data_IF_797172406601
#
_entry.id   IF_797172406601
#
_cell.length_a   1.000
_cell.length_b   1.000
_cell.length_c   1.000
_cell.angle_alpha   90.00
_cell.angle_beta   90.00
_cell.angle_gamma   90.00
#
_symmetry.space_group_name_H-M   'P 1'
#
loop_
_entity.id
_entity.type
_entity.pdbx_description
1 polymer ?
#
# COMPACT_ATOMS: atom_id res chain seq x y z
N UNK A 1 -22.29 14.57 14.41
CA UNK A 1 -21.65 13.32 14.41
C UNK A 1 -20.88 12.88 16.01
N UNK A 2 -20.94 12.04 15.86
CA UNK A 2 -20.64 11.13 17.71
C UNK A 2 -18.88 11.10 17.44
N UNK A 3 -18.49 10.92 18.60
CA UNK A 3 -16.84 10.76 18.81
C UNK A 3 -17.01 9.47 17.85
N UNK A 4 -17.48 8.05 17.93
CA UNK A 4 -16.60 7.17 16.90
C UNK A 4 -16.91 7.44 15.35
N UNK A 5 -17.79 8.07 14.79
CA UNK A 5 -17.98 8.67 13.49
C UNK A 5 -16.40 9.55 13.40
N UNK A 6 -16.15 10.49 13.97
CA UNK A 6 -15.15 11.36 13.80
C UNK A 6 -13.86 10.71 13.88
N UNK A 7 -13.81 8.86 15.04
CA UNK A 7 -12.25 8.46 14.88
C UNK A 7 -12.42 7.85 13.19
N UNK A 8 -13.67 7.31 12.94
CA UNK A 8 -13.87 6.53 11.89
C UNK A 8 -13.15 6.94 10.65
N UNK A 9 -14.01 8.30 10.66
CA UNK A 9 -13.29 9.26 9.11
C UNK A 9 -11.67 9.89 9.41
N UNK A 10 -11.52 9.79 10.35
CA UNK A 10 -10.18 10.05 10.76
C UNK A 10 -9.55 9.60 10.18
N UNK A 11 -9.60 7.93 10.11
CA UNK A 11 -9.02 6.83 10.46
C UNK A 11 -9.26 6.38 8.38
N UNK A 12 -10.30 6.69 8.04
CA UNK A 12 -10.10 6.37 6.65
C UNK A 12 -9.58 7.73 5.76
N UNK A 13 -9.77 8.92 6.43
CA UNK A 13 -8.70 10.03 6.26
C UNK A 13 -7.44 9.56 6.05
N UNK A 14 -6.76 9.29 6.93
CA UNK A 14 -5.61 8.87 7.38
C UNK A 14 -5.15 7.68 6.34
N UNK A 15 -5.95 6.83 6.36
CA UNK A 15 -5.90 5.80 5.48
C UNK A 15 -5.30 6.23 3.94
N UNK A 16 -6.08 6.67 3.57
CA UNK A 16 -6.55 7.29 1.74
C UNK A 16 -4.95 8.14 1.54
N UNK A 17 -4.71 8.49 2.46
CA UNK A 17 -3.21 9.75 2.72
C UNK A 17 -2.23 8.82 2.54
N UNK A 18 -2.35 7.92 3.11
CA UNK A 18 -1.30 7.15 3.14
C UNK A 18 -1.22 6.05 2.29
N UNK A 19 -1.95 5.67 1.14
CA UNK A 19 -2.05 4.72 0.24
C UNK A 19 -2.17 5.97 -0.75
N UNK A 20 -2.48 6.75 -1.01
CA UNK A 20 -2.21 8.35 -2.15
C UNK A 20 -0.46 7.89 -1.86
N UNK A 21 0.60 8.34 -0.78
CA UNK A 21 1.54 8.21 -0.76
C UNK A 21 2.46 7.09 -1.23
N UNK A 22 1.95 6.09 -1.37
CA UNK A 22 2.43 4.85 -1.60
C UNK A 22 2.36 4.87 -3.15
N UNK A 23 1.02 5.35 -3.48
CA UNK A 23 1.30 5.17 -4.78
C UNK A 23 1.78 6.32 -5.74
N UNK A 24 1.51 7.59 -5.01
CA UNK A 24 3.32 8.61 -5.74
C UNK A 24 4.41 8.12 -5.69
N UNK A 25 5.28 7.26 -4.54
CA UNK A 25 6.22 6.01 -4.58
C UNK A 25 6.39 5.59 -5.75
N UNK A 26 5.19 4.90 -6.08
CA UNK A 26 5.46 3.77 -7.47
C UNK A 26 5.29 4.92 -8.63
N UNK A 27 4.60 5.82 -8.86
CA UNK A 27 4.87 6.87 -10.10
C UNK A 27 5.68 7.84 -10.49
N UNK A 28 6.14 8.52 -9.10
CA UNK A 28 7.18 9.67 -8.93
C UNK A 28 8.64 9.04 -8.51
N UNK A 29 8.61 7.92 -8.09
CA UNK A 29 9.69 7.09 -7.33
C UNK A 29 10.89 8.15 -6.97
N UNK A 30 10.04 8.72 -5.93
CA UNK A 30 11.06 10.21 -5.34
C UNK A 30 12.14 9.62 -4.23
N UNK A 31 12.17 8.52 -4.16
CA UNK A 31 13.12 8.28 -3.80
C UNK A 31 13.55 7.19 -4.57
N UNK A 32 15.07 7.17 -4.71
CA UNK A 32 15.62 7.05 -6.05
C UNK A 32 16.40 5.66 -5.51
N UNK A 33 16.63 5.56 -3.91
CA UNK A 33 17.34 4.21 -3.53
C UNK A 33 15.95 2.91 -4.03
N UNK A 34 16.21 2.19 -4.85
CA UNK A 34 14.74 1.10 -5.31
C UNK A 34 15.18 0.23 -3.66
N UNK A 35 16.20 -0.57 -2.64
CA UNK A 35 15.66 -0.43 -1.35
C UNK A 35 14.83 -0.10 -0.34
N UNK A 36 14.89 1.52 -0.30
CA UNK A 36 14.68 2.29 0.86
C UNK A 36 13.41 2.79 0.18
N UNK A 37 13.03 2.90 -1.34
CA UNK A 37 11.82 3.35 -1.72
C UNK A 37 11.04 1.55 -2.00
N UNK A 38 11.31 0.53 -2.04
CA UNK A 38 10.64 -0.89 -1.66
C UNK A 38 9.63 -0.65 0.20
N UNK A 39 10.55 -0.19 1.09
CA UNK A 39 10.23 -0.21 2.60
C UNK A 39 9.34 0.64 2.46
N UNK A 40 9.84 2.45 2.02
CA UNK A 40 8.86 3.44 2.29
C UNK A 40 7.34 2.93 1.60
N UNK A 41 7.09 1.99 0.23
CA UNK A 41 5.93 1.92 -0.18
C UNK A 41 5.07 0.63 -0.10
N UNK A 42 5.88 -0.26 0.79
CA UNK A 42 4.93 -0.98 1.52
C UNK A 42 4.63 -0.39 2.71
N UNK A 43 5.52 0.14 3.48
CA UNK A 43 5.13 0.57 4.74
C UNK A 43 4.26 1.46 4.64
N UNK A 44 4.04 2.64 4.38
CA UNK A 44 3.30 3.06 3.87
C UNK A 44 1.25 2.32 3.35
N UNK A 45 1.36 1.78 2.33
CA UNK A 45 0.40 0.91 1.76
C UNK A 45 -0.09 0.40 3.16
N UNK A 46 0.96 -0.50 3.85
CA UNK A 46 0.64 -1.59 5.28
C UNK A 46 -0.27 -0.34 5.90
N UNK A 47 -0.05 0.44 6.54
CA UNK A 47 -0.39 1.89 7.43
C UNK A 47 -1.92 2.19 7.05
N UNK A 48 -1.80 2.51 5.80
CA UNK A 48 -2.99 2.50 5.02
C UNK A 48 -4.20 1.83 4.95
N UNK A 49 -3.80 0.53 4.76
CA UNK A 49 -4.66 -0.88 4.31
C UNK A 49 -5.12 -0.88 6.13
N UNK A 50 -4.21 -0.82 6.96
CA UNK A 50 -4.77 -0.93 8.31
C UNK A 50 -6.09 0.09 8.80
N UNK A 51 -5.44 1.08 8.79
CA UNK A 51 -6.16 2.01 8.78
C UNK A 51 -7.98 2.10 8.61
N UNK A 52 -7.45 1.38 6.96
CA UNK A 52 -8.99 0.84 6.30
C UNK A 52 -9.47 0.37 7.12
N UNK A 53 -9.42 -0.69 7.75
CA UNK A 53 -9.12 -1.74 7.77
C UNK A 53 -10.52 -1.61 9.39
N UNK A 54 -9.54 -0.68 10.27
CA UNK A 54 -9.95 0.34 11.19
C UNK A 54 -11.16 0.72 11.14
N UNK A 55 -11.06 1.24 9.91
CA UNK A 55 -12.09 2.94 9.84
C UNK A 55 -13.50 2.62 9.26
N UNK A 56 -13.37 1.39 9.37
CA UNK A 56 -14.73 0.67 8.75
C UNK A 56 -15.73 0.35 9.48
N UNK A 57 -15.51 0.88 10.91
CA UNK A 57 -16.70 0.89 11.90
C UNK A 57 -17.20 -0.70 12.17
N UNK A 58 -16.92 -1.72 11.45
CA UNK A 58 -17.30 -3.09 11.43
C UNK A 58 -15.83 -3.74 11.31
N UNK A 59 -14.95 -3.98 12.10
CA UNK A 59 -14.07 -4.95 11.36
C UNK A 59 -13.85 -6.32 10.69
N UNK A 60 -15.46 -6.74 10.89
CA UNK A 60 -15.83 -8.25 10.46
C UNK A 60 -17.32 -7.57 9.97
N UNK A 61 -17.63 -7.63 8.79
CA UNK A 61 -16.86 -8.33 7.24
C UNK A 61 -16.16 -6.91 6.48
N UNK A 62 -16.47 -5.89 6.95
CA UNK A 62 -16.13 -4.95 6.35
C UNK A 62 -14.50 -4.76 6.07
N UNK A 63 -13.69 -4.73 7.56
CA UNK A 63 -12.72 -4.44 8.25
C UNK A 63 -11.65 -5.50 6.77
N UNK A 64 -11.96 -6.82 7.12
CA UNK A 64 -11.41 -8.11 6.60
C UNK A 64 -11.40 -7.69 4.64
N UNK A 65 -12.57 -7.74 4.43
CA UNK A 65 -12.85 -6.79 3.00
C UNK A 65 -11.86 -6.09 2.72
N UNK A 66 -12.09 -4.94 3.13
CA UNK A 66 -11.14 -3.61 2.94
C UNK A 66 -10.29 -3.69 2.58
N UNK A 67 -9.31 -4.61 3.80
CA UNK A 67 -8.10 -4.87 3.64
C UNK A 67 -7.52 -5.88 2.59
N UNK A 68 -8.42 -6.93 2.25
CA UNK A 68 -7.95 -7.96 1.57
C UNK A 68 -8.21 -7.03 -0.26
N UNK A 69 -8.82 -6.12 -0.27
CA UNK A 69 -9.46 -5.06 -1.67
C UNK A 69 -7.67 -4.30 -1.61
N UNK A 70 -7.69 -3.52 -0.77
CA UNK A 70 -6.47 -2.40 -0.81
C UNK A 70 -5.12 -3.23 -1.09
N UNK A 71 -5.06 -4.37 -0.02
CA UNK A 71 -4.25 -5.38 -0.50
C UNK A 71 -3.50 -5.89 -1.76
N UNK A 72 -4.53 -6.16 -2.26
CA UNK A 72 -5.01 -6.63 -3.67
C UNK A 72 -4.37 -5.87 -5.04
N UNK A 73 -5.09 -3.95 -4.54
CA UNK A 73 -4.35 -3.12 -5.54
C UNK A 73 -3.38 -2.87 -5.87
N UNK A 74 -2.40 -2.53 -3.88
CA UNK A 74 -1.21 -2.50 -3.97
C UNK A 74 0.14 -3.58 -4.52
N UNK A 75 -0.50 -4.84 -4.32
CA UNK A 75 -0.12 -5.63 -4.93
C UNK A 75 0.24 -5.74 -6.60
N UNK A 76 -1.17 -5.61 -6.85
CA UNK A 76 -1.30 -5.53 -8.43
C UNK A 76 -0.12 -4.37 -9.02
N UNK A 77 -0.85 -3.64 -8.40
CA UNK A 77 0.08 -1.90 -8.46
C UNK A 77 1.49 -2.04 -8.88
N UNK A 78 2.23 -2.53 -7.68
CA UNK A 78 3.29 -3.03 -7.47
C UNK A 78 4.15 -3.70 -8.35
N UNK A 79 3.13 -4.91 -9.00
CA UNK A 79 3.60 -5.27 -10.06
C UNK A 79 3.52 -4.55 -11.62
N UNK A 80 2.62 -4.07 -11.68
CA UNK A 80 2.49 -3.23 -12.73
C UNK A 80 3.83 -2.25 -13.33
N UNK A 81 3.76 -1.17 -12.34
CA UNK A 81 4.65 -0.34 -12.07
C UNK A 81 6.00 0.05 -11.54
N UNK A 82 6.34 -0.85 -10.58
CA UNK A 82 7.68 -0.88 -10.05
C UNK A 82 7.95 -2.21 -9.58
N UNK A 83 9.79 -2.44 -9.23
CA UNK A 83 10.37 -3.89 -9.25
C UNK A 83 9.92 -3.76 -7.29
N UNK A 84 8.76 -3.67 -6.50
CA UNK A 84 8.80 -3.57 -5.33
C UNK A 84 8.21 -5.02 -4.61
N UNK A 85 7.52 -5.77 -5.97
CA UNK A 85 7.15 -6.93 -5.76
C UNK A 85 8.23 -8.33 -5.43
N UNK A 86 8.60 -8.43 -4.44
CA UNK A 86 9.62 -9.16 -4.03
C UNK A 86 8.98 -10.91 -3.30
N UNK A 87 9.24 -11.96 -3.95
CA UNK A 87 8.98 -13.13 -3.01
C UNK A 87 9.63 -14.24 -3.39
N UNK A 88 10.15 -14.65 -2.46
CA UNK A 88 11.09 -15.59 -2.40
C UNK A 88 12.37 -15.39 -2.84
N UNK A 89 13.00 -13.78 -2.72
CA UNK A 89 13.76 -13.56 -3.51
C UNK A 89 14.12 -13.08 -4.80
N UNK A 90 13.11 -13.32 -5.10
CA UNK A 90 13.32 -13.03 -6.67
C UNK A 90 11.47 -11.84 -6.90
N UNK A 91 12.40 -10.87 -7.72
CA UNK A 91 11.71 -9.73 -7.92
C UNK A 91 10.92 -9.89 -9.06
N UNK A 92 9.44 -9.41 -9.23
CA UNK A 92 8.75 -10.12 -9.94
C UNK A 92 7.43 -8.86 -10.41
N UNK A 93 8.03 -8.59 -11.54
CA UNK A 93 7.21 -7.28 -12.02
C UNK A 93 7.14 -7.42 -13.47
N UNK A 94 6.25 -6.88 -14.29
CA UNK A 94 5.64 -7.27 -15.84
C UNK A 94 6.66 -6.62 -16.90
N UNK A 95 7.30 -5.86 -16.68
CA UNK A 95 7.98 -5.03 -16.87
C UNK A 95 10.08 -5.56 -16.94
N UNK A 96 10.44 -6.31 -18.15
CA UNK A 96 11.96 -6.61 -17.73
C UNK A 96 12.56 -6.03 -17.00
N UNK A 97 12.99 -5.08 -17.58
CA UNK A 97 13.90 -4.07 -17.03
C UNK A 97 14.00 -4.17 -15.31
N UNK A 98 12.48 -4.09 -14.65
CA UNK A 98 12.16 -3.89 -13.29
C UNK A 98 12.62 -5.27 -12.83
N UNK A 99 12.98 -6.39 -13.30
CA UNK A 99 13.46 -7.53 -12.97
C UNK A 99 14.91 -7.76 -12.51
N UNK A 100 15.34 -7.11 -13.04
CA UNK A 100 17.09 -7.13 -12.51
C UNK A 100 17.27 -6.92 -10.93
N UNK A 101 17.99 -7.56 -10.82
CA UNK A 101 18.44 -8.01 -9.06
C UNK A 101 18.64 -6.38 -8.49
N UNK A 102 18.24 -6.68 -7.46
CA UNK A 102 18.96 -5.34 -6.36
C UNK A 102 20.51 -5.39 -6.83
N UNK A 103 21.14 -4.73 -7.17
CA UNK A 103 22.88 -4.30 -7.11
C UNK A 103 23.51 -4.39 -5.72
#
# INVERSE_FOLDING_TARGET
MSAIQRIELTLLATGLIFILVSAAQARYRFIKHRRAGRRFYWATAIVGIVCFAFGTGQLWPNGVLSAAVFSAIVAFSAYLTTPYLKINGRIYASSPENREPDP
#
